data_IF_775515445545
#
_entry.id   IF_775515445545
#
_cell.length_a   1.000
_cell.length_b   1.000
_cell.length_c   1.000
_cell.angle_alpha   90.00
_cell.angle_beta   90.00
_cell.angle_gamma   90.00
#
_symmetry.space_group_name_H-M   'P 1'
#
loop_
_entity.id
_entity.type
_entity.pdbx_description
1 polymer ?
#
# COMPACT_ATOMS: atom_id res chain seq x y z
N UNK A 1 -14.50 -17.35 16.59
CA UNK A 1 -14.08 -17.50 14.76
C UNK A 1 -14.92 -16.78 13.87
N UNK A 2 -16.20 -17.00 13.67
CA UNK A 2 -17.23 -16.85 13.00
C UNK A 2 -16.88 -15.56 12.25
N UNK A 3 -16.94 -14.45 12.80
CA UNK A 3 -17.12 -12.79 12.31
C UNK A 3 -16.09 -13.03 11.85
N UNK A 4 -14.75 -13.15 12.31
CA UNK A 4 -13.27 -12.73 11.44
C UNK A 4 -12.98 -13.12 10.19
N UNK A 5 -13.59 -14.48 9.96
CA UNK A 5 -13.79 -15.35 8.69
C UNK A 5 -14.57 -14.34 7.57
N UNK A 6 -15.48 -14.28 7.97
CA UNK A 6 -16.20 -13.22 7.39
C UNK A 6 -16.03 -11.69 6.51
N UNK A 7 -15.55 -11.12 7.64
CA UNK A 7 -14.86 -10.50 7.61
C UNK A 7 -13.28 -9.92 6.88
N UNK A 8 -12.46 -11.32 6.80
CA UNK A 8 -11.47 -11.36 6.15
C UNK A 8 -11.71 -11.96 4.46
N UNK A 9 -13.21 -12.62 4.62
CA UNK A 9 -13.56 -12.34 3.25
C UNK A 9 -14.21 -11.66 2.33
N UNK A 10 -14.66 -10.35 3.21
CA UNK A 10 -15.01 -9.20 2.52
C UNK A 10 -13.77 -8.33 1.68
N UNK A 11 -12.75 -8.61 2.81
CA UNK A 11 -11.32 -7.75 2.03
C UNK A 11 -10.92 -8.54 1.10
N UNK A 12 -10.98 -9.78 0.97
CA UNK A 12 -10.60 -10.57 -0.62
C UNK A 12 -11.36 -10.38 -1.55
N UNK A 13 -12.75 -9.83 -1.35
CA UNK A 13 -13.78 -9.67 -2.32
C UNK A 13 -13.06 -8.08 -2.86
N UNK A 14 -13.58 -7.01 -1.97
CA UNK A 14 -12.58 -5.81 -2.17
C UNK A 14 -11.24 -5.78 -3.37
N UNK A 15 -9.99 -6.25 -2.46
CA UNK A 15 -9.17 -6.61 -3.21
C UNK A 15 -9.00 -7.46 -4.62
N UNK A 16 -10.05 -8.29 -4.63
CA UNK A 16 -10.09 -9.09 -5.84
C UNK A 16 -11.10 -8.20 -6.86
N UNK A 17 -12.08 -7.09 -6.53
CA UNK A 17 -12.66 -6.47 -7.45
C UNK A 17 -11.62 -4.89 -7.68
N UNK A 18 -10.89 -4.58 -7.29
CA UNK A 18 -9.88 -3.46 -6.90
C UNK A 18 -8.97 -3.81 -8.22
N UNK A 19 -8.17 -5.53 -7.69
CA UNK A 19 -7.33 -5.58 -9.07
C UNK A 19 -7.91 -6.20 -10.25
N UNK A 20 -9.27 -6.32 -10.49
CA UNK A 20 -9.84 -6.70 -11.56
C UNK A 20 -10.29 -6.21 -12.37
N UNK A 21 -11.08 -4.50 -11.48
CA UNK A 21 -10.89 -3.40 -12.44
C UNK A 21 -9.82 -2.62 -12.90
N UNK A 22 -8.79 -2.87 -12.18
CA UNK A 22 -7.18 -2.50 -12.34
C UNK A 22 -6.77 -3.22 -13.92
N UNK A 23 -6.97 -4.66 -14.07
CA UNK A 23 -6.94 -5.15 -15.02
C UNK A 23 -7.74 -5.21 -16.17
N UNK A 24 -8.64 -5.19 -16.19
CA UNK A 24 -10.14 -4.61 -17.24
C UNK A 24 -9.80 -3.87 -17.89
N UNK A 25 -9.09 -2.78 -17.03
CA UNK A 25 -9.16 -0.85 -17.62
C UNK A 25 -7.51 -0.95 -18.93
N UNK A 26 -6.27 -1.80 -18.56
CA UNK A 26 -5.21 -1.80 -18.57
C UNK A 26 -5.13 -3.17 -19.76
N UNK A 27 -5.63 -4.23 -19.68
CA UNK A 27 -5.16 -5.69 -20.30
C UNK A 27 -5.28 -5.24 -21.71
N UNK A 28 -6.57 -4.85 -22.25
CA UNK A 28 -6.68 -4.57 -23.89
C UNK A 28 -5.70 -3.45 -24.39
N UNK A 29 -4.76 -2.73 -23.64
CA UNK A 29 -3.88 -1.56 -24.36
C UNK A 29 -2.90 -2.03 -24.20
N UNK A 30 -2.23 -3.21 -23.28
CA UNK A 30 -0.92 -3.80 -23.04
C UNK A 30 -0.54 -4.99 -23.74
N UNK A 31 -2.24 -5.68 -24.73
CA UNK A 31 -1.86 -6.71 -25.79
C UNK A 31 -1.91 -6.05 -27.04
N UNK A 32 -2.95 -4.88 -27.52
CA UNK A 32 -3.03 -4.02 -28.63
C UNK A 32 -1.75 -4.27 -29.33
N UNK A 33 -0.42 -4.70 -29.83
CA UNK A 33 0.64 -4.32 -30.65
C UNK A 33 0.65 -2.88 -31.60
N UNK A 34 -0.41 -2.24 -31.70
CA UNK A 34 -0.25 -0.98 -32.61
C UNK A 34 -0.21 0.07 -31.65
N UNK A 35 -0.89 0.12 -30.23
CA UNK A 35 -0.68 1.44 -29.49
C UNK A 35 0.88 1.40 -29.33
N UNK A 36 1.49 2.57 -29.73
CA UNK A 36 2.83 3.04 -29.75
C UNK A 36 2.56 4.09 -28.68
N UNK A 37 1.70 4.50 -27.74
CA UNK A 37 1.52 5.39 -26.96
C UNK A 37 2.61 5.12 -26.06
N UNK A 38 4.02 6.40 -25.55
CA UNK A 38 4.14 6.55 -24.48
C UNK A 38 3.71 6.38 -22.70
N UNK A 39 2.43 6.43 -23.06
CA UNK A 39 1.66 6.45 -22.16
C UNK A 39 1.51 4.73 -21.72
N UNK A 40 1.68 3.91 -22.16
CA UNK A 40 1.51 2.37 -22.07
C UNK A 40 2.56 2.13 -20.65
N UNK A 41 3.83 2.26 -21.08
CA UNK A 41 4.81 2.30 -19.82
C UNK A 41 4.62 2.72 -18.86
N UNK A 42 4.06 3.77 -18.94
CA UNK A 42 4.40 4.50 -16.90
C UNK A 42 2.44 4.45 -16.90
N UNK A 43 1.46 3.21 -17.19
CA UNK A 43 0.13 3.32 -16.96
C UNK A 43 0.56 1.50 -16.23
N UNK A 44 1.53 0.75 -17.44
CA UNK A 44 1.86 -0.56 -16.69
C UNK A 44 2.60 -0.13 -15.36
N UNK A 45 3.71 0.82 -15.23
CA UNK A 45 4.43 0.96 -14.24
C UNK A 45 2.97 1.17 -13.21
N UNK A 46 2.22 2.08 -13.04
CA UNK A 46 1.63 2.41 -11.84
C UNK A 46 0.64 1.48 -11.61
N UNK A 47 0.26 0.24 -12.72
CA UNK A 47 0.05 -1.20 -12.40
C UNK A 47 0.44 -1.92 -11.94
N UNK A 48 1.70 -1.83 -11.63
CA UNK A 48 2.83 -3.01 -11.19
C UNK A 48 2.72 -2.18 -9.82
N UNK A 49 2.84 -0.90 -9.81
CA UNK A 49 3.06 -0.57 -8.42
C UNK A 49 2.09 -0.93 -7.46
N UNK A 50 0.79 -0.65 -8.27
CA UNK A 50 -0.77 -0.61 -7.61
C UNK A 50 -0.58 -2.19 -7.38
N UNK A 51 -0.47 -3.16 -7.62
CA UNK A 51 -0.51 -4.82 -7.47
C UNK A 51 0.30 -4.51 -6.56
N UNK A 52 1.91 -4.34 -6.22
CA UNK A 52 2.88 -4.70 -5.32
C UNK A 52 2.24 -3.71 -3.87
N UNK A 53 1.62 -2.97 -3.82
CA UNK A 53 1.17 -2.23 -2.76
C UNK A 53 -0.19 -3.06 -2.55
N UNK A 54 -1.09 -3.23 -3.23
CA UNK A 54 -2.38 -4.13 -2.41
C UNK A 54 -1.93 -5.42 -2.32
N UNK A 55 -1.02 -5.96 -2.88
CA UNK A 55 -0.56 -7.63 -2.12
C UNK A 55 0.09 -7.20 -0.71
N UNK A 56 0.83 -5.98 -1.14
CA UNK A 56 1.59 -6.14 0.23
C UNK A 56 0.55 -5.66 1.64
N UNK A 57 -0.71 -4.54 1.46
CA UNK A 57 -1.22 -4.34 2.47
C UNK A 57 -2.25 -5.38 2.72
N UNK A 58 -2.53 -6.43 1.59
CA UNK A 58 -3.45 -7.23 2.05
C UNK A 58 -2.85 -8.39 2.73
N UNK A 59 -1.63 -9.07 2.35
CA UNK A 59 -0.82 -9.76 3.86
C UNK A 59 -0.26 -9.29 5.01
N UNK A 60 -0.02 -7.80 5.16
CA UNK A 60 -0.17 -7.04 6.16
C UNK A 60 -1.25 -6.98 6.96
N UNK A 61 -2.14 -6.89 6.44
CA UNK A 61 -3.52 -7.60 7.05
C UNK A 61 -4.00 -8.35 7.60
N UNK A 62 -3.57 -9.56 7.24
CA UNK A 62 -3.80 -10.49 7.10
C UNK A 62 -3.03 -11.13 8.43
N UNK A 63 -1.62 -11.02 8.30
CA UNK A 63 -0.45 -11.03 9.60
C UNK A 63 -0.68 -10.27 10.59
N UNK A 64 -1.13 -9.17 10.66
CA UNK A 64 -2.12 -8.13 11.90
C UNK A 64 -2.84 -9.02 12.28
N UNK A 65 -4.16 -9.22 11.96
CA UNK A 65 -5.49 -9.94 12.40
C UNK A 65 -5.26 -11.12 13.34
N UNK A 66 -4.17 -11.83 12.62
CA UNK A 66 -4.24 -13.45 13.02
C UNK A 66 -2.81 -12.98 14.13
N UNK A 67 -2.09 -12.25 14.31
CA UNK A 67 -0.89 -11.68 16.07
C UNK A 67 -1.99 -11.27 16.61
N UNK A 68 -2.87 -10.41 15.97
CA UNK A 68 -3.90 -9.81 17.32
C UNK A 68 -4.89 -10.56 17.83
N UNK A 69 -5.28 -10.73 17.00
CA UNK A 69 -7.19 -11.21 17.18
C UNK A 69 -7.25 -12.85 17.21
N UNK A 70 -6.09 -13.60 16.18
CA UNK A 70 -6.45 -15.02 16.12
C UNK A 70 -5.58 -16.04 16.67
N UNK A 71 -4.40 -15.95 16.87
CA UNK A 71 -3.01 -16.48 17.14
C UNK A 71 -2.77 -16.22 18.59
N UNK A 72 -1.68 -17.08 18.60
CA UNK A 72 -1.02 -17.59 20.20
C UNK A 72 -0.30 -16.35 20.66
N UNK A 73 -0.22 -15.42 20.20
CA UNK A 73 0.45 -14.15 20.55
C UNK A 73 -1.06 -12.92 20.83
N UNK A 74 -2.21 -13.26 20.83
CA UNK A 74 -3.46 -12.43 20.80
C UNK A 74 -3.32 -11.94 22.51
N UNK A 75 -3.08 -12.76 23.34
CA UNK A 75 -2.96 -12.78 25.02
C UNK A 75 -2.34 -11.10 25.21
N UNK A 76 -1.47 -11.14 23.89
CA UNK A 76 0.09 -9.91 24.33
C UNK A 76 -1.00 -8.63 24.22
N UNK A 77 -2.04 -8.37 24.28
CA UNK A 77 -2.82 -7.41 23.53
C UNK A 77 -4.20 -7.24 24.54
N UNK A 78 -4.20 -6.54 25.56
CA UNK A 78 -5.31 -6.60 26.39
C UNK A 78 -6.25 -5.24 26.01
N UNK A 79 -6.01 -4.12 25.64
CA UNK A 79 -6.97 -3.06 24.63
C UNK A 79 -6.38 -3.01 23.77
N UNK A 80 -7.33 -3.71 22.90
CA UNK A 80 -7.86 -3.90 21.26
C UNK A 80 -9.11 -3.70 20.92
N UNK A 81 -9.12 -3.40 19.82
CA UNK A 81 -10.99 -3.34 19.37
C UNK A 81 -10.85 -3.57 17.79
N UNK A 82 -11.30 -4.94 17.45
CA UNK A 82 -11.22 -5.62 16.11
C UNK A 82 -12.20 -4.85 15.62
N UNK A 83 -13.72 -3.93 15.63
CA UNK A 83 -14.25 -3.52 14.91
C UNK A 83 -14.14 -2.33 14.52
N UNK A 84 -12.93 -1.19 15.07
CA UNK A 84 -12.34 -0.19 14.70
C UNK A 84 -11.21 -0.56 13.72
N UNK A 85 -10.32 -1.51 14.26
CA UNK A 85 -9.34 -1.87 13.20
C UNK A 85 -9.83 -2.59 11.95
N UNK A 86 -10.73 -3.32 11.91
CA UNK A 86 -11.95 -3.67 10.93
C UNK A 86 -12.09 -2.66 9.85
N UNK A 87 -13.15 -1.64 10.72
CA UNK A 87 -13.32 -0.86 9.88
C UNK A 87 -12.36 0.22 9.23
N UNK A 88 -11.37 0.67 10.07
CA UNK A 88 -9.91 1.16 9.28
C UNK A 88 -9.72 0.55 8.45
N UNK A 89 -8.79 -1.03 8.26
CA UNK A 89 -8.38 -1.43 6.96
C UNK A 89 -9.50 -1.54 5.76
N UNK A 90 -10.77 -1.64 6.32
CA UNK A 90 -12.32 -2.00 5.53
C UNK A 90 -11.85 -0.89 4.24
N UNK A 91 -12.09 0.81 5.23
CA UNK A 91 -11.92 1.74 4.44
C UNK A 91 -10.47 2.06 3.54
N UNK A 92 -9.61 1.28 4.08
CA UNK A 92 -8.03 1.52 3.31
C UNK A 92 -8.13 0.98 1.95
N UNK A 93 -8.70 -0.24 2.12
CA UNK A 93 -9.26 -1.25 0.93
C UNK A 93 -9.98 -0.63 -0.14
N UNK A 94 -11.39 0.12 0.25
CA UNK A 94 -12.19 0.69 -0.48
C UNK A 94 -10.88 1.91 -0.95
N UNK A 95 -10.37 2.57 -0.69
CA UNK A 95 -9.40 3.35 -1.00
C UNK A 95 -8.67 2.72 -2.08
N UNK A 96 -7.76 1.62 -2.05
CA UNK A 96 -7.77 1.01 -3.02
C UNK A 96 -8.42 0.75 -4.93
N UNK A 97 -9.47 0.58 -3.93
CA UNK A 97 -10.52 0.10 -5.20
C UNK A 97 -10.32 1.51 -5.91
N UNK A 98 -10.42 2.52 -5.29
CA UNK A 98 -10.74 4.26 -6.11
C UNK A 98 -9.16 4.47 -6.47
N UNK A 99 -8.53 3.77 -5.98
CA UNK A 99 -6.89 4.10 -6.68
C UNK A 99 -6.83 3.31 -7.86
N UNK A 100 -7.58 2.46 -7.95
CA UNK A 100 -7.31 1.39 -9.42
C UNK A 100 -8.29 2.07 -10.47
N UNK A 101 -9.21 3.20 -10.04
CA UNK A 101 -9.29 4.20 -11.00
C UNK A 101 -8.64 5.05 -11.64
N UNK A 102 -7.61 5.32 -11.34
CA UNK A 102 -6.45 6.48 -11.83
C UNK A 102 -5.11 6.06 -12.36
N UNK A 103 -5.43 4.27 -12.61
CA UNK A 103 -4.08 4.00 -13.62
C UNK A 103 -4.27 4.29 -15.12
N UNK A 104 -5.47 4.73 -15.40
CA UNK A 104 -5.37 4.91 -16.51
C UNK A 104 -5.80 6.20 -17.35
N UNK A 105 -4.28 6.96 -17.82
CA UNK A 105 -4.16 7.96 -17.88
C UNK A 105 -4.43 9.07 -18.84
N UNK A 106 -5.82 8.12 -19.95
CA UNK A 106 -6.66 8.60 -20.54
C UNK A 106 -8.24 9.37 -20.15
N UNK A 107 -8.42 8.50 -19.17
CA UNK A 107 -9.74 8.41 -17.90
C UNK A 107 -9.45 9.40 -16.76
N UNK A 108 -8.23 9.75 -16.25
CA UNK A 108 -7.79 10.23 -15.51
C UNK A 108 -7.01 11.08 -15.02
N UNK A 109 -6.89 12.21 -14.68
CA UNK A 109 -6.21 13.62 -14.52
C UNK A 109 -4.83 13.08 -14.03
N UNK A 110 -3.34 12.82 -14.29
CA UNK A 110 -2.27 12.46 -13.91
C UNK A 110 -1.97 12.28 -12.34
N UNK A 111 -1.86 13.33 -12.01
CA UNK A 111 -1.78 14.26 -10.47
C UNK A 111 -3.07 12.99 -9.63
N UNK A 112 -3.72 12.41 -10.49
CA UNK A 112 -4.85 11.40 -9.23
C UNK A 112 -4.08 10.51 -8.77
N UNK A 113 -3.10 9.65 -9.66
CA UNK A 113 -2.69 8.43 -8.82
C UNK A 113 -1.49 8.32 -8.55
N UNK A 114 -0.93 9.57 -8.13
CA UNK A 114 0.35 9.72 -7.16
C UNK A 114 -0.02 10.53 -5.70
N UNK A 115 -1.15 11.32 -5.99
CA UNK A 115 -2.44 11.53 -4.74
C UNK A 115 -2.74 11.00 -3.72
N UNK A 116 -3.65 10.04 -4.38
CA UNK A 116 -3.61 8.43 -4.19
C UNK A 116 -2.92 7.26 -3.31
N UNK A 117 -1.91 7.50 -4.05
CA UNK A 117 -0.78 6.58 -3.87
C UNK A 117 -0.16 7.18 -2.11
N UNK A 118 -0.06 8.33 -1.92
CA UNK A 118 0.22 9.29 -0.65
C UNK A 118 -0.77 8.97 0.26
N UNK A 119 -1.80 9.21 -0.15
CA UNK A 119 -3.03 9.10 0.84
C UNK A 119 -2.67 7.28 1.36
N UNK A 120 -2.73 6.47 0.61
CA UNK A 120 -2.91 5.00 1.06
C UNK A 120 -0.72 4.77 1.85
N UNK A 121 0.29 5.09 1.45
CA UNK A 121 1.03 5.44 2.29
C UNK A 121 0.97 6.12 3.63
N UNK A 122 0.20 7.29 3.67
CA UNK A 122 -0.12 7.77 4.87
C UNK A 122 -1.22 7.12 5.76
N UNK A 123 -1.77 6.79 5.29
CA UNK A 123 -3.26 6.21 6.02
C UNK A 123 -3.03 5.59 6.78
N UNK A 124 -1.84 5.16 7.16
CA UNK A 124 -1.61 4.19 8.31
C UNK A 124 -1.18 5.25 9.83
N UNK A 125 -0.86 6.45 9.53
CA UNK A 125 -1.14 7.88 10.39
C UNK A 125 -1.87 7.86 10.86
N UNK A 126 -3.20 7.61 10.73
CA UNK A 126 -4.88 7.73 10.64
C UNK A 126 -4.57 6.62 11.67
N UNK A 127 -4.65 5.49 11.51
CA UNK A 127 -5.08 4.32 12.05
C UNK A 127 -4.15 4.50 13.27
N UNK A 128 -2.60 4.85 13.28
CA UNK A 128 -2.23 4.73 14.28
C UNK A 128 -2.29 5.80 15.07
N UNK A 129 -2.85 7.28 15.06
CA UNK A 129 -4.34 8.25 15.52
C UNK A 129 -4.88 7.63 16.14
N UNK A 130 -6.02 6.78 15.98
CA UNK A 130 -7.30 6.41 16.10
C UNK A 130 -7.26 5.45 17.26
N UNK A 131 -6.01 4.32 17.33
CA UNK A 131 -5.65 3.19 17.59
C UNK A 131 -4.58 3.92 18.86
N UNK A 132 -4.32 4.89 19.20
CA UNK A 132 -3.26 5.20 20.07
C UNK A 132 -3.28 4.79 21.78
N UNK A 133 -4.58 4.49 21.78
CA UNK A 133 -4.78 4.09 23.45
C UNK A 133 -4.91 3.00 23.72
N UNK A 134 -4.93 1.97 22.37
CA UNK A 134 -4.84 0.52 22.23
C UNK A 134 -3.24 0.32 22.10
N UNK A 135 -3.02 -1.14 22.59
CA UNK A 135 -1.92 -1.60 22.84
C UNK A 135 -1.07 -2.34 21.58
N UNK A 136 -2.19 -2.28 20.38
CA UNK A 136 -2.03 -2.71 18.92
C UNK A 136 -1.44 -1.20 18.43
N UNK A 137 -1.24 -0.10 19.20
CA UNK A 137 -0.53 1.28 18.66
C UNK A 137 0.66 0.73 18.55
N UNK A 138 1.82 -0.16 19.41
CA UNK A 138 2.96 -0.35 18.89
C UNK A 138 2.98 -1.00 17.70
N UNK A 139 2.29 -2.14 17.21
CA UNK A 139 2.49 -2.72 16.01
C UNK A 139 2.23 -1.64 14.99
N UNK A 140 1.24 -0.73 15.27
CA UNK A 140 1.31 0.20 13.80
C UNK A 140 2.07 0.80 13.57
N UNK A 141 2.30 1.86 14.87
CA UNK A 141 3.64 2.62 14.76
C UNK A 141 4.76 1.88 13.82
N UNK A 142 5.48 0.90 13.97
CA UNK A 142 6.73 0.54 12.81
C UNK A 142 5.72 0.52 11.56
N UNK A 143 4.73 0.03 11.31
CA UNK A 143 4.36 0.43 9.55
C UNK A 143 3.96 1.54 9.48
N UNK A 144 3.35 2.53 10.11
CA UNK A 144 3.39 3.83 9.87
C UNK A 144 4.57 4.32 9.90
N UNK A 145 5.51 4.44 10.46
CA UNK A 145 6.68 5.11 10.26
C UNK A 145 7.24 4.80 8.87
N UNK A 146 7.14 3.22 8.50
CA UNK A 146 8.37 2.57 6.93
C UNK A 146 7.17 3.08 6.20
N UNK A 147 5.79 3.63 6.09
CA UNK A 147 5.03 3.64 5.28
C UNK A 147 5.55 5.48 4.73
N UNK A 148 5.59 6.44 5.96
CA UNK A 148 5.66 7.38 6.03
C UNK A 148 7.12 7.80 5.42
N UNK A 149 8.13 7.35 5.96
CA UNK A 149 9.44 7.36 5.18
C UNK A 149 9.44 6.93 3.98
N UNK A 150 8.33 6.11 3.33
CA UNK A 150 8.59 5.89 1.99
C UNK A 150 8.22 6.59 0.85
N UNK A 151 6.60 7.27 1.50
CA UNK A 151 6.65 8.42 1.18
C UNK A 151 7.86 9.90 1.02
N UNK A 152 8.32 9.78 2.16
CA UNK A 152 9.00 10.65 2.08
C UNK A 152 10.06 11.03 1.14
N UNK A 153 11.10 9.98 0.89
CA UNK A 153 11.43 8.94 0.08
C UNK A 153 11.50 9.23 -1.84
N UNK A 154 10.12 9.15 -1.87
CA UNK A 154 9.18 9.25 -2.91
C UNK A 154 9.17 10.50 -3.82
N UNK A 155 8.66 11.33 -2.77
CA UNK A 155 8.06 13.23 -2.79
C UNK A 155 9.80 13.65 -3.11
N UNK A 156 10.56 13.32 -2.19
CA UNK A 156 12.05 14.16 -2.27
C UNK A 156 12.24 13.69 -3.81
N UNK A 157 12.43 12.07 -4.11
CA UNK A 157 12.74 12.32 -5.52
C UNK A 157 12.40 12.65 -6.44
N UNK A 158 10.60 12.71 -6.28
CA UNK A 158 9.72 13.38 -7.47
C UNK A 158 10.39 15.14 -7.59
N UNK A 159 10.31 15.48 -6.25
CA UNK A 159 10.90 17.11 -6.10
C UNK A 159 12.56 17.09 -6.81
N UNK A 160 13.39 16.16 -6.33
CA UNK A 160 14.33 16.13 -7.53
C UNK A 160 14.54 16.37 -8.75
N UNK A 161 13.95 15.11 -9.03
CA UNK A 161 13.63 14.77 -10.58
C UNK A 161 12.90 16.03 -11.72
N UNK A 162 11.87 16.96 -10.88
CA UNK A 162 10.76 17.49 -11.67
C UNK A 162 11.59 18.92 -11.46
N UNK A 163 11.97 19.21 -10.33
CA UNK A 163 12.87 20.75 -10.38
C UNK A 163 14.02 20.96 -10.62
N UNK A 164 14.65 19.55 -9.81
CA UNK A 164 16.38 20.13 -10.09
C UNK A 164 16.63 19.52 -11.59
N UNK A 165 16.45 18.02 -11.93
CA UNK A 165 16.96 17.82 -12.80
C UNK A 165 15.89 17.89 -14.29
N UNK A 166 14.68 18.47 -14.23
CA UNK A 166 14.21 19.37 -15.35
C UNK A 166 13.17 18.00 -16.35
N UNK A 167 12.94 16.89 -15.66
CA UNK A 167 13.03 15.83 -16.03
C UNK A 167 11.06 15.82 -16.27
N UNK A 168 10.71 15.33 -17.48
CA UNK A 168 8.85 15.17 -17.82
C UNK A 168 8.46 14.74 -16.38
N UNK A 169 7.05 15.40 -16.43
CA UNK A 169 6.72 14.38 -15.55
C UNK A 169 6.31 13.09 -15.58
N UNK A 170 5.86 12.20 -16.15
CA UNK A 170 5.57 10.77 -16.24
C UNK A 170 7.48 10.10 -15.84
N UNK A 171 8.30 10.76 -16.23
CA UNK A 171 9.91 10.12 -15.35
C UNK A 171 10.38 10.19 -14.60
N UNK A 172 9.62 11.84 -13.80
CA UNK A 172 9.51 12.05 -12.23
C UNK A 172 9.39 10.93 -11.77
N UNK A 173 7.57 10.79 -12.12
CA UNK A 173 6.85 10.00 -11.29
C UNK A 173 7.90 8.54 -11.37
N UNK A 174 8.18 8.04 -12.13
CA UNK A 174 8.96 6.62 -12.14
C UNK A 174 10.06 6.36 -11.27
N UNK A 175 10.83 7.73 -10.95
CA UNK A 175 11.54 7.81 -10.42
C UNK A 175 11.23 8.13 -8.86
N UNK A 176 10.22 8.53 -8.30
CA UNK A 176 9.81 8.42 -7.15
C UNK A 176 8.81 7.67 -7.01
N UNK A 177 8.25 5.94 -7.87
CA UNK A 177 8.66 4.81 -7.59
C UNK A 177 9.19 3.82 -6.96
N UNK A 178 10.91 4.19 -7.15
CA UNK A 178 11.85 3.59 -6.71
C UNK A 178 11.92 2.86 -5.41
N UNK A 179 11.41 4.09 -4.24
CA UNK A 179 11.45 4.24 -2.95
C UNK A 179 10.17 3.45 -2.47
N UNK A 180 9.55 3.16 -3.31
CA UNK A 180 8.08 2.63 -2.75
C UNK A 180 7.93 1.07 -3.21
N UNK A 181 8.05 0.93 -4.57
CA UNK A 181 9.28 -0.29 -5.09
C UNK A 181 9.81 -1.14 -3.99
N UNK A 182 11.14 -0.77 -3.95
CA UNK A 182 12.12 -1.41 -3.29
C UNK A 182 11.64 -1.13 -1.79
N UNK A 183 11.05 -0.63 -1.07
CA UNK A 183 10.76 -0.79 0.60
C UNK A 183 9.65 -2.14 0.38
N UNK A 184 8.44 -1.79 -0.69
CA UNK A 184 7.30 -3.03 -0.89
C UNK A 184 7.83 -4.50 -0.51
N UNK A 185 8.64 -4.65 -1.50
CA UNK A 185 9.73 -5.63 -2.13
C UNK A 185 10.22 -6.10 -0.78
N UNK A 186 11.03 -5.58 0.42
CA UNK A 186 11.47 -6.05 1.03
C UNK A 186 10.65 -6.48 2.03
N UNK A 187 9.29 -5.69 2.32
CA UNK A 187 8.61 -6.13 3.33
C UNK A 187 7.69 -7.14 3.15
N UNK A 188 7.49 -7.61 1.70
CA UNK A 188 7.05 -8.82 0.97
C UNK A 188 7.88 -10.11 1.56
N UNK A 189 8.96 -9.64 0.98
CA UNK A 189 10.19 -10.95 1.08
C UNK A 189 10.31 -11.13 3.18
N UNK A 190 10.22 -10.12 3.87
CA UNK A 190 9.71 -10.48 4.97
C UNK A 190 8.71 -10.95 5.78
N UNK A 191 7.30 -10.83 4.81
CA UNK A 191 6.04 -11.44 5.44
C UNK A 191 5.94 -12.83 4.66
N UNK A 192 6.66 -12.68 3.83
CA UNK A 192 6.82 -14.52 2.96
C UNK A 192 7.23 -15.23 3.87
N UNK A 193 8.94 -15.01 4.17
CA UNK A 193 10.03 -15.86 5.01
C UNK A 193 9.76 -15.93 6.59
N UNK A 194 8.77 -14.97 6.85
CA UNK A 194 8.65 -14.83 8.22
C UNK A 194 10.01 -13.90 9.01
N UNK A 195 10.89 -13.55 8.39
CA UNK A 195 12.00 -13.15 8.99
C UNK A 195 11.96 -11.55 8.97
N UNK A 196 11.90 -10.76 9.97
CA UNK A 196 11.63 -9.79 10.53
C UNK A 196 13.25 -8.68 10.30
N UNK A 197 13.50 -8.76 9.38
CA UNK A 197 15.27 -8.39 8.88
C UNK A 197 15.37 -7.45 9.11
N UNK A 198 14.90 -6.68 8.30
CA UNK A 198 14.90 -5.14 8.03
C UNK A 198 13.97 -4.33 9.45
N UNK A 199 13.23 -4.58 9.52
CA UNK A 199 12.20 -4.20 10.73
C UNK A 199 12.93 -4.40 12.06
N UNK A 200 13.55 -5.74 12.26
CA UNK A 200 14.61 -5.45 13.53
C UNK A 200 15.66 -4.59 13.59
N UNK A 201 16.16 -4.46 12.57
CA UNK A 201 16.98 -3.36 11.96
C UNK A 201 17.08 -1.73 12.26
N UNK A 202 15.40 -1.83 11.90
CA UNK A 202 15.28 -0.44 12.20
C UNK A 202 14.91 -0.41 13.74
N UNK A 203 14.00 -1.12 14.00
CA UNK A 203 13.74 -0.90 15.57
C UNK A 203 15.11 -0.56 16.30
N UNK A 204 16.05 -1.17 16.31
CA UNK A 204 17.15 -0.86 16.85
C UNK A 204 17.72 0.56 16.69
N UNK A 205 17.53 0.98 15.60
CA UNK A 205 18.18 2.38 15.37
C UNK A 205 17.01 3.33 15.84
N UNK A 206 15.97 3.66 15.82
CA UNK A 206 14.66 3.61 16.67
C UNK A 206 14.87 4.18 17.94
N UNK A 207 15.33 3.33 18.77
CA UNK A 207 15.24 3.34 19.82
C UNK A 207 16.65 3.18 20.75
#
# INVERSE_FOLDING_TARGET
>A
MGLHRHAFWLYGVVVGLAIQQALLSLLPKLIDPNDTRIGSWSEALRLFVFLLLIIRFFLGSAAYFDEVYCGTQSDKYDKKSYGLDYLLGFVHFVVFFGWALTIDLQQSPSYLFPSMLAFILLYDLVWLWVSRNNDTANRIKLWAFVNALTFLLGASFYVIAHFALRSPMLLAEAIAFVPVILVSVIDLAELISGQSFFKSWLKKVIT
#
